data_IF_422270879485
#
_entry.id   IF_422270879485
#
_cell.length_a   1.000
_cell.length_b   1.000
_cell.length_c   1.000
_cell.angle_alpha   90.00
_cell.angle_beta   90.00
_cell.angle_gamma   90.00
#
_symmetry.space_group_name_H-M   'P 1'
#
loop_
_entity.id
_entity.type
_entity.pdbx_description
1 polymer ?
#
# COMPACT_ATOMS: atom_id res chain seq x y z
N UNK A 1 -8.57 -11.27 8.01
CA UNK A 1 -7.28 -10.42 7.62
C UNK A 1 -6.65 -9.39 8.73
N UNK A 2 -5.40 -9.95 8.84
CA UNK A 2 -4.00 -9.22 9.72
C UNK A 2 -3.56 -8.08 9.28
N UNK A 3 -4.07 -6.92 9.54
CA UNK A 3 -3.41 -5.49 9.48
C UNK A 3 -1.88 -5.34 9.81
N UNK A 4 -1.14 -6.14 9.07
CA UNK A 4 0.60 -6.33 8.90
C UNK A 4 1.04 -4.40 8.93
N UNK A 5 1.71 -4.00 10.15
CA UNK A 5 1.91 -2.74 9.93
C UNK A 5 3.55 -3.09 8.64
N UNK A 6 3.12 -2.93 7.49
CA UNK A 6 4.62 -2.65 6.80
C UNK A 6 5.34 -1.58 6.24
N UNK A 7 6.29 -2.08 7.18
CA UNK A 7 6.93 -0.08 6.96
C UNK A 7 7.46 0.10 5.49
N UNK A 8 7.80 1.49 5.76
CA UNK A 8 8.23 1.72 4.20
C UNK A 8 9.78 1.15 3.68
N UNK A 9 10.65 0.73 4.92
CA UNK A 9 12.14 0.16 4.84
C UNK A 9 11.59 -1.27 4.30
N UNK A 10 10.66 -1.79 4.71
CA UNK A 10 10.56 -3.15 4.15
C UNK A 10 10.09 -3.86 3.05
N UNK A 11 9.48 -2.33 2.36
CA UNK A 11 9.24 -2.25 0.57
C UNK A 11 10.29 -1.82 -0.14
N UNK A 12 11.64 -1.65 0.29
CA UNK A 12 12.92 -1.60 -0.24
C UNK A 12 13.51 -2.56 -1.23
N UNK A 13 13.60 -2.50 -2.45
CA UNK A 13 13.88 -3.58 -3.19
C UNK A 13 13.22 -4.61 -3.41
N UNK A 14 12.04 -4.34 -3.37
CA UNK A 14 10.73 -5.02 -3.82
C UNK A 14 10.53 -4.53 -5.60
N UNK A 15 10.22 -5.51 -6.27
CA UNK A 15 9.43 -5.38 -7.58
C UNK A 15 8.03 -4.49 -7.59
N UNK A 16 7.95 -3.78 -8.51
CA UNK A 16 6.56 -3.27 -8.64
C UNK A 16 5.76 -4.21 -9.66
N UNK A 17 4.65 -4.79 -9.36
CA UNK A 17 3.90 -5.71 -10.68
C UNK A 17 2.67 -4.74 -11.27
N UNK A 18 2.65 -3.89 -10.90
CA UNK A 18 1.21 -3.18 -11.41
C UNK A 18 1.19 -1.65 -10.14
N UNK A 19 0.30 -0.61 -10.67
CA UNK A 19 -0.37 0.54 -10.25
C UNK A 19 -1.23 0.70 -10.09
N UNK A 20 -2.49 0.97 -9.40
CA UNK A 20 -3.70 1.98 -9.33
C UNK A 20 -3.58 3.06 -9.22
N UNK A 21 -4.04 4.25 -9.95
CA UNK A 21 -4.25 5.92 -9.66
C UNK A 21 -5.06 6.33 -9.30
N UNK A 22 -6.19 6.54 -8.22
CA UNK A 22 -7.67 7.34 -8.49
C UNK A 22 -7.40 8.86 -7.79
N UNK A 23 -8.41 9.76 -7.74
CA UNK A 23 -8.44 10.71 -7.45
C UNK A 23 -7.69 11.34 -5.84
N UNK A 24 -8.00 10.29 -5.34
CA UNK A 24 -7.36 10.49 -3.46
C UNK A 24 -6.90 8.97 -3.14
N UNK A 25 -6.16 8.18 -3.72
CA UNK A 25 -5.37 7.24 -3.34
C UNK A 25 -4.11 6.68 -5.21
N UNK A 26 -3.34 6.34 -4.53
CA UNK A 26 -2.20 5.07 -4.98
C UNK A 26 -2.56 3.86 -4.57
N UNK A 27 -2.53 3.02 -5.28
CA UNK A 27 -2.35 1.45 -4.55
C UNK A 27 -1.10 0.69 -5.72
N UNK A 28 -0.24 0.78 -5.09
CA UNK A 28 1.17 -0.03 -5.67
C UNK A 28 1.08 -2.07 -5.43
N UNK A 29 1.05 -2.48 -6.11
CA UNK A 29 0.96 -4.45 -6.00
C UNK A 29 2.33 -4.49 -6.18
N UNK A 30 3.32 -5.31 -5.85
CA UNK A 30 4.43 -6.04 -5.85
C UNK A 30 4.43 -7.20 -6.09
N UNK A 31 5.70 -7.81 -7.03
CA UNK A 31 5.28 -9.04 -7.12
C UNK A 31 5.00 -10.09 -6.41
N UNK A 32 5.26 -10.02 -5.08
CA UNK A 32 5.86 -10.68 -3.94
C UNK A 32 4.07 -10.86 -3.28
N UNK A 33 2.94 -10.12 -4.04
CA UNK A 33 1.66 -10.14 -3.66
C UNK A 33 1.64 -9.50 -2.56
N UNK A 34 2.40 -8.44 -2.01
CA UNK A 34 2.28 -7.07 -1.17
C UNK A 34 1.60 -5.92 -2.03
N UNK A 35 0.18 -5.44 -1.43
CA UNK A 35 -0.55 -4.19 -1.61
C UNK A 35 -0.10 -2.77 -0.88
N UNK A 36 0.77 -1.84 -1.49
CA UNK A 36 1.22 -0.62 -0.88
C UNK A 36 -0.15 0.71 -1.36
N UNK A 37 -0.88 0.90 -0.03
CA UNK A 37 -1.82 1.69 -0.47
C UNK A 37 -1.51 2.91 0.21
N UNK A 38 -1.11 4.42 -0.56
CA UNK A 38 -1.41 5.78 -0.03
C UNK A 38 -2.96 6.17 -0.49
N UNK A 39 -3.08 6.92 0.77
CA UNK A 39 -4.57 7.27 0.15
C UNK A 39 -4.85 8.87 1.40
N UNK A 40 -5.40 9.94 1.28
CA UNK A 40 -5.85 10.91 1.99
C UNK A 40 -7.28 10.67 2.58
N UNK A 41 -6.80 10.75 4.40
CA UNK A 41 -7.73 10.59 5.49
C UNK A 41 -8.03 11.45 5.40
N UNK A 42 -9.48 11.41 4.82
CA UNK A 42 -10.57 12.73 4.48
C UNK A 42 -10.46 13.82 5.87
N UNK A 43 -10.66 12.44 7.00
CA UNK A 43 -10.98 13.36 8.17
C UNK A 43 -9.99 13.91 8.77
N UNK A 44 -8.47 13.27 8.80
CA UNK A 44 -7.14 13.83 9.58
C UNK A 44 -6.71 14.98 8.26
N UNK A 45 -6.94 14.97 7.05
CA UNK A 45 -6.39 15.63 6.21
C UNK A 45 -5.20 15.45 5.87
N UNK A 46 -4.98 14.30 5.95
CA UNK A 46 -3.48 13.58 6.10
C UNK A 46 -3.11 12.43 5.32
N UNK A 47 -1.97 12.23 4.33
CA UNK A 47 -1.58 11.40 3.75
C UNK A 47 -1.62 10.37 4.79
N UNK A 48 -2.35 9.19 4.66
CA UNK A 48 -2.05 7.67 5.44
C UNK A 48 -1.33 6.52 4.27
N UNK A 49 -0.42 5.74 4.67
CA UNK A 49 -0.02 4.30 3.79
C UNK A 49 -0.53 3.63 4.97
N UNK A 50 -0.82 2.22 3.98
CA UNK A 50 -0.92 0.65 4.90
C UNK A 50 -0.60 0.12 3.82
N UNK A 51 -0.06 -1.43 4.00
CA UNK A 51 0.08 -2.49 3.36
C UNK A 51 -0.02 -3.86 3.89
N UNK A 52 -0.46 -4.64 2.88
CA UNK A 52 -1.14 -5.67 3.27
C UNK A 52 -0.94 -6.87 2.05
N UNK A 53 -0.62 -8.09 2.97
CA UNK A 53 -0.67 -9.11 1.62
C UNK A 53 -1.81 -9.74 1.86
N UNK A 54 -2.53 -9.98 1.08
CA UNK A 54 -3.86 -11.04 0.48
C UNK A 54 -3.39 -12.22 0.59
N UNK A 55 -3.40 -12.66 2.11
CA UNK A 55 -3.73 -14.15 2.67
C UNK A 55 -4.78 -15.22 1.47
N UNK A 56 -3.87 -16.09 1.16
CA UNK A 56 -5.23 -16.90 0.21
C UNK A 56 -6.18 -17.50 1.25
#
# INVERSE_FOLDING_TARGET
>A
METIKVLPDELKGKTVEDMAITKSAVVIKFTDGTFFDIYLDKTAQSLKTSANKLDE
#
